data_IF_825633437245
#
_entry.id   IF_825633437245
#
_cell.length_a   1.000
_cell.length_b   1.000
_cell.length_c   1.000
_cell.angle_alpha   90.00
_cell.angle_beta   90.00
_cell.angle_gamma   90.00
#
_symmetry.space_group_name_H-M   'P 1'
#
loop_
_entity.id
_entity.type
_entity.pdbx_description
1 polymer ?
#
# COMPACT_ATOMS: atom_id res chain seq x y z
N UNK A 1 -6.56 14.56 0.23
CA UNK A 1 -5.94 13.40 -0.27
C UNK A 1 -5.41 12.58 0.64
N UNK A 2 -5.43 11.20 1.29
CA UNK A 2 -5.56 10.68 2.56
C UNK A 2 -4.11 10.28 1.73
N UNK A 3 -3.13 9.87 2.97
CA UNK A 3 -1.78 9.76 2.53
C UNK A 3 -1.62 8.44 3.80
N UNK A 4 -1.20 7.03 3.28
CA UNK A 4 -0.72 5.71 4.29
C UNK A 4 0.69 6.21 4.49
N UNK A 5 1.01 5.89 5.91
CA UNK A 5 2.28 5.44 6.28
C UNK A 5 2.06 4.41 6.43
N UNK A 6 2.76 3.23 5.98
CA UNK A 6 3.37 1.38 5.93
C UNK A 6 4.74 1.65 7.17
N UNK A 7 4.40 0.83 8.01
CA UNK A 7 5.62 0.52 9.29
C UNK A 7 6.72 -0.21 8.74
N UNK A 8 6.17 -1.05 7.84
CA UNK A 8 7.43 -2.73 7.38
C UNK A 8 7.98 -1.83 5.69
N UNK A 9 9.21 -2.06 5.57
CA UNK A 9 9.89 -1.88 4.15
C UNK A 9 8.69 -2.91 3.65
N UNK A 10 7.96 -2.02 2.25
CA UNK A 10 7.77 -3.56 1.58
C UNK A 10 9.11 -4.18 0.50
N UNK A 11 8.94 -5.53 0.70
CA UNK A 11 10.48 -6.02 0.31
C UNK A 11 10.67 -5.17 -1.12
N UNK A 12 10.54 -4.88 -1.89
CA UNK A 12 10.79 -4.25 -2.87
C UNK A 12 9.98 -2.19 -3.25
N UNK A 13 10.10 -2.12 -4.12
CA UNK A 13 10.22 -0.65 -4.48
C UNK A 13 8.89 -0.29 -5.25
N UNK A 14 7.90 0.98 -4.77
CA UNK A 14 6.59 1.09 -5.68
C UNK A 14 6.54 0.99 -6.90
N UNK A 15 7.24 0.65 -8.19
CA UNK A 15 7.69 0.74 -9.33
C UNK A 15 7.49 -0.37 -9.50
N UNK A 16 7.33 -1.72 -8.91
CA UNK A 16 7.29 -3.03 -8.76
C UNK A 16 6.00 -3.26 -8.60
N UNK A 17 5.38 -2.75 -7.80
CA UNK A 17 4.43 -3.22 -7.49
C UNK A 17 3.16 -2.86 -8.88
N UNK A 18 2.77 -3.79 -8.91
CA UNK A 18 1.34 -3.77 -9.97
C UNK A 18 -0.35 -3.48 -9.37
N UNK A 19 -0.43 -4.26 -8.21
CA UNK A 19 -1.19 -4.11 -7.45
C UNK A 19 -0.89 -4.03 -5.67
N UNK A 20 -1.79 -3.00 -5.29
CA UNK A 20 -2.26 -2.69 -3.71
C UNK A 20 -3.09 -2.68 -2.72
N UNK A 21 -3.67 -3.33 -1.79
CA UNK A 21 -5.06 -3.16 -1.44
C UNK A 21 -4.95 -3.28 0.03
N UNK A 22 -5.98 -2.34 0.88
CA UNK A 22 -5.96 -1.80 1.62
C UNK A 22 -6.68 -2.94 2.44
N UNK A 23 -6.40 -3.35 3.24
CA UNK A 23 -7.54 -4.30 4.51
C UNK A 23 -7.97 -4.49 5.80
N UNK A 24 -9.09 -3.98 5.99
CA UNK A 24 -10.27 -5.11 5.78
C UNK A 24 -10.75 -4.45 4.48
N UNK A 25 -11.02 -2.98 4.35
CA UNK A 25 -12.03 -2.57 3.52
C UNK A 25 -11.91 -2.80 1.65
N UNK A 26 -10.99 -3.64 1.32
CA UNK A 26 -10.84 -4.46 0.24
C UNK A 26 -10.64 -3.20 -0.79
N UNK A 27 -9.51 -2.32 -0.96
CA UNK A 27 -10.40 -0.89 -1.23
C UNK A 27 -8.32 -0.86 -1.90
N UNK A 28 -8.43 -1.06 -3.12
CA UNK A 28 -7.52 -0.64 -4.38
C UNK A 28 -6.57 0.71 -4.19
N UNK A 29 -5.61 0.72 -3.64
CA UNK A 29 -4.22 2.09 -3.68
C UNK A 29 -3.98 2.17 -5.08
N UNK A 30 -3.92 3.20 -5.43
CA UNK A 30 -3.60 3.91 -6.47
C UNK A 30 -3.15 5.07 -6.25
N UNK A 31 -2.18 5.78 -7.53
CA UNK A 31 -1.21 6.90 -7.12
C UNK A 31 0.26 6.36 -6.59
N UNK A 32 0.31 5.63 -6.62
CA UNK A 32 1.62 4.67 -5.32
C UNK A 32 2.99 5.82 -5.70
N UNK A 33 3.26 6.36 -4.72
CA UNK A 33 4.48 7.22 -5.13
C UNK A 33 5.11 7.31 -3.49
N UNK A 34 6.72 7.15 -4.18
CA UNK A 34 7.42 6.95 -2.25
C UNK A 34 8.62 5.44 -2.90
N UNK A 35 8.94 5.32 -1.49
CA UNK A 35 9.49 3.73 -1.51
C UNK A 35 9.72 2.83 -0.33
N UNK A 36 10.13 1.84 -0.34
CA UNK A 36 9.73 0.73 1.22
C UNK A 36 8.88 0.96 1.74
N UNK A 37 9.45 2.53 2.38
CA UNK A 37 8.66 2.66 3.91
C UNK A 37 8.10 3.47 3.87
N UNK A 38 7.42 4.08 3.20
CA UNK A 38 6.25 4.88 2.94
C UNK A 38 5.44 5.21 1.30
N UNK A 39 4.45 4.93 1.52
CA UNK A 39 3.73 5.01 0.26
C UNK A 39 2.29 6.13 0.56
N UNK A 40 3.09 7.29 -0.71
CA UNK A 40 1.43 8.28 -0.42
C UNK A 40 0.51 7.18 -1.67
N UNK A 41 -0.54 7.49 -1.54
CA UNK A 41 -2.08 7.01 -2.13
C UNK A 41 -2.61 8.21 -2.47
N UNK A 42 -3.16 8.29 -3.28
CA UNK A 42 -4.48 8.99 -3.63
C UNK A 42 -5.66 8.21 -3.60
N UNK A 43 -6.63 8.43 -2.81
CA UNK A 43 -7.93 7.51 -2.37
C UNK A 43 -9.17 8.76 -1.96
N UNK A 44 -10.10 9.16 -3.08
CA UNK A 44 -11.00 10.25 -3.01
C UNK A 44 -11.44 10.91 -1.56
N UNK A 45 -11.89 9.62 -0.71
CA UNK A 45 -12.81 10.00 0.49
C UNK A 45 -12.77 8.46 1.36
N UNK A 46 -12.33 8.36 2.90
CA UNK A 46 -12.82 8.25 4.01
C UNK A 46 -12.72 6.64 3.95
N UNK A 47 -12.23 6.12 3.21
CA UNK A 47 -12.62 4.49 3.38
C UNK A 47 -10.97 3.53 3.33
N UNK A 48 -10.43 4.25 4.24
CA UNK A 48 -8.52 3.94 3.93
C UNK A 48 -8.56 3.99 5.88
N UNK A 49 -9.42 4.84 6.39
CA UNK A 49 -8.99 5.41 7.77
C UNK A 49 -9.44 3.97 8.65
N UNK A 50 -9.85 3.10 8.20
CA UNK A 50 -9.48 1.81 9.41
C UNK A 50 -8.67 0.75 8.76
N UNK A 51 -7.55 1.08 8.16
CA UNK A 51 -6.78 -0.39 6.90
C UNK A 51 -5.62 -0.41 8.42
N UNK A 52 -5.79 -1.82 8.32
CA UNK A 52 -4.49 -2.26 9.15
C UNK A 52 -3.44 -2.82 8.38
N UNK A 53 -4.16 -3.40 7.74
CA UNK A 53 -3.03 -4.11 6.62
C UNK A 53 -3.26 -3.64 5.19
N UNK A 54 -2.19 -4.23 4.16
CA UNK A 54 -1.55 -3.73 3.17
C UNK A 54 -1.42 -4.89 2.21
N UNK A 55 -2.37 -5.49 1.16
CA UNK A 55 -1.58 -6.64 0.65
C UNK A 55 -0.94 -6.24 -0.75
N UNK A 56 -0.09 -6.38 -0.98
CA UNK A 56 1.20 -5.79 -2.29
C UNK A 56 1.04 -7.44 -2.72
N UNK A 57 0.32 -6.82 -3.98
CA UNK A 57 1.32 -7.64 -5.51
C UNK A 57 2.15 -7.28 -6.24
N UNK A 58 3.29 -7.56 -6.46
CA UNK A 58 4.19 -7.38 -7.35
C UNK A 58 4.27 -7.86 -8.63
N UNK A 59 4.90 -7.46 -9.81
CA UNK A 59 5.12 -7.16 -10.83
C UNK A 59 5.44 -9.19 -11.30
N UNK A 60 5.78 -9.67 -12.11
CA UNK A 60 5.89 -11.09 -12.85
C UNK A 60 7.50 -11.13 -12.49
N UNK A 61 8.27 -9.88 -12.59
CA UNK A 61 9.75 -9.94 -12.09
C UNK A 61 10.34 -10.16 -10.91
N UNK A 62 9.39 -10.38 -9.62
CA UNK A 62 9.64 -9.94 -8.61
C UNK A 62 9.60 -11.93 -7.97
N UNK A 63 10.43 -12.06 -7.19
CA UNK A 63 10.10 -13.84 -6.97
C UNK A 63 9.37 -13.87 -5.96
N UNK A 64 8.66 -12.77 -4.88
CA UNK A 64 7.74 -12.64 -3.91
C UNK A 64 6.87 -11.74 -4.96
N UNK A 65 5.72 -12.38 -5.06
CA UNK A 65 4.45 -12.07 -5.98
C UNK A 65 3.60 -11.09 -4.97
N UNK A 66 3.55 -11.25 -3.85
CA UNK A 66 2.86 -11.27 -3.08
C UNK A 66 3.39 -10.98 -1.42
N UNK A 67 3.02 -9.89 -1.08
CA UNK A 67 3.48 -9.43 0.57
C UNK A 67 2.34 -8.58 1.28
N UNK A 68 2.26 -9.61 2.69
CA UNK A 68 0.89 -8.02 3.39
C UNK A 68 1.84 -7.46 4.89
N UNK A 69 2.08 -6.03 4.45
CA UNK A 69 2.62 -5.18 5.30
C UNK A 69 1.20 -4.38 6.45
N UNK A 70 1.44 -4.40 7.59
CA UNK A 70 0.98 -3.53 8.24
C UNK A 70 0.58 -2.06 8.10
N UNK A 71 -0.26 -1.69 8.29
CA UNK A 71 -0.49 -0.17 8.32
C UNK A 71 -0.05 0.59 9.83
N UNK A 72 0.65 1.22 9.46
CA UNK A 72 1.41 2.09 10.85
C UNK A 72 0.49 3.59 11.22
N UNK A 73 0.10 3.95 10.15
CA UNK A 73 -0.89 5.50 9.87
C UNK A 73 -1.48 5.58 8.65
N UNK A 74 -3.10 6.52 8.84
CA UNK A 74 -3.29 7.03 7.94
C UNK A 74 -3.81 8.40 8.13
N UNK A 75 -3.17 9.15 7.45
CA UNK A 75 -3.43 10.49 7.59
C UNK A 75 -4.12 11.08 6.59
N UNK A 76 -5.32 11.78 6.76
CA UNK A 76 -6.26 12.45 5.74
C UNK A 76 -6.07 13.82 4.80
#
# INVERSE_FOLDING_TARGET
MATITLVENADHKATEIHLMTAQPMNVNLTGLAGGAIQFTCTNPLATIQGARTVDITYDASVPQQHQTIQVSSVIA
#
